data_IF_860292213767
#
_entry.id   IF_860292213767
#
_cell.length_a   1.000
_cell.length_b   1.000
_cell.length_c   1.000
_cell.angle_alpha   90.00
_cell.angle_beta   90.00
_cell.angle_gamma   90.00
#
_symmetry.space_group_name_H-M   'P 1'
#
loop_
_entity.id
_entity.type
_entity.pdbx_description
1 polymer ?
#
# COMPACT_ATOMS: atom_id res chain seq x y z
N UNK A 1 9.74 19.76 8.33
CA UNK A 1 9.56 19.43 6.73
C UNK A 1 10.96 18.82 6.32
N UNK A 2 12.23 18.89 7.17
CA UNK A 2 13.63 18.52 6.96
C UNK A 2 13.63 17.31 6.81
N UNK A 3 13.09 16.73 7.94
CA UNK A 3 13.73 15.21 8.67
C UNK A 3 12.61 14.21 7.68
N UNK A 4 13.40 12.56 7.96
CA UNK A 4 12.53 11.66 7.54
C UNK A 4 11.69 11.26 8.75
N UNK A 5 10.73 10.16 7.96
CA UNK A 5 9.77 9.37 9.57
C UNK A 5 10.25 9.22 10.23
N UNK A 6 11.31 8.50 10.12
CA UNK A 6 12.03 7.69 11.67
C UNK A 6 12.79 8.48 12.77
N UNK A 7 13.18 9.76 11.36
CA UNK A 7 14.34 10.83 12.34
C UNK A 7 12.96 11.50 13.39
N UNK A 8 11.79 11.96 13.08
CA UNK A 8 10.82 12.05 13.61
C UNK A 8 10.39 11.50 14.80
N UNK A 9 10.19 9.98 14.29
CA UNK A 9 9.73 9.11 15.38
C UNK A 9 10.76 9.14 16.88
N UNK A 10 12.32 9.20 16.18
CA UNK A 10 12.83 9.20 17.35
C UNK A 10 13.01 10.70 17.86
N UNK A 11 12.49 11.67 17.74
CA UNK A 11 12.48 12.66 18.29
C UNK A 11 11.08 13.01 19.17
N UNK A 12 9.94 11.94 18.91
CA UNK A 12 8.93 11.98 19.66
C UNK A 12 9.39 11.22 21.06
N UNK A 13 10.24 10.16 20.99
CA UNK A 13 10.62 9.32 22.15
C UNK A 13 11.54 10.06 22.76
N UNK A 14 12.48 10.25 22.32
CA UNK A 14 13.12 11.32 22.73
C UNK A 14 12.39 12.47 23.70
N UNK A 15 11.32 13.19 22.96
CA UNK A 15 10.91 13.73 23.85
C UNK A 15 9.54 13.03 24.83
N UNK A 16 8.88 12.11 24.49
CA UNK A 16 8.64 11.73 25.47
C UNK A 16 8.76 11.15 27.00
N UNK A 17 10.68 10.73 26.16
CA UNK A 17 11.52 10.30 27.73
C UNK A 17 12.24 11.54 28.47
N UNK A 18 12.07 12.67 28.04
CA UNK A 18 12.31 14.26 28.43
C UNK A 18 12.25 13.85 30.12
N UNK A 19 11.46 13.40 30.31
CA UNK A 19 10.58 13.41 31.71
C UNK A 19 10.82 12.40 32.82
N UNK A 20 11.47 11.46 32.01
CA UNK A 20 12.30 10.14 32.71
C UNK A 20 10.71 9.31 33.17
N UNK A 21 9.70 9.00 32.36
CA UNK A 21 8.56 8.43 32.84
C UNK A 21 8.78 6.91 33.62
N UNK A 22 8.41 6.54 34.75
CA UNK A 22 7.79 5.02 35.00
C UNK A 22 7.05 4.70 33.31
N UNK A 23 6.62 4.90 33.03
CA UNK A 23 5.65 4.02 32.04
C UNK A 23 5.60 4.85 30.40
N UNK A 24 5.80 4.43 29.48
CA UNK A 24 5.44 5.21 27.93
C UNK A 24 4.67 4.24 27.44
N UNK A 25 3.72 4.86 26.64
CA UNK A 25 3.23 4.29 25.71
C UNK A 25 3.49 4.61 24.20
N UNK A 26 4.10 3.24 23.62
CA UNK A 26 3.69 3.56 22.11
C UNK A 26 2.66 3.32 21.27
N UNK A 27 1.74 4.17 20.78
CA UNK A 27 0.51 3.96 19.60
C UNK A 27 1.03 3.88 18.02
N UNK A 28 1.31 2.79 17.65
CA UNK A 28 1.60 2.73 16.43
C UNK A 28 2.62 3.57 16.11
N UNK A 29 3.94 3.41 16.68
CA UNK A 29 4.76 4.58 16.28
C UNK A 29 6.29 3.83 15.12
N UNK A 30 5.29 2.49 14.01
CA UNK A 30 6.37 2.16 13.21
C UNK A 30 5.06 2.36 11.66
N UNK A 31 4.21 2.93 11.99
CA UNK A 31 3.55 3.38 10.61
C UNK A 31 4.02 4.03 10.15
N UNK A 32 4.01 3.82 8.82
CA UNK A 32 4.44 4.65 7.60
C UNK A 32 5.90 4.80 7.56
N UNK A 33 6.16 3.86 8.45
CA UNK A 33 8.07 3.41 8.02
C UNK A 33 8.11 2.32 6.97
N UNK A 34 9.09 2.51 6.27
CA UNK A 34 9.68 1.58 5.56
C UNK A 34 10.37 0.71 6.44
N UNK A 35 10.25 -0.86 6.03
CA UNK A 35 11.29 -2.09 6.95
C UNK A 35 12.29 -1.38 7.61
N UNK A 36 13.19 -1.16 6.77
CA UNK A 36 14.60 -0.61 7.43
C UNK A 36 14.70 0.15 8.70
N UNK A 37 14.06 1.28 8.35
CA UNK A 37 13.90 2.85 9.14
C UNK A 37 12.63 2.05 10.18
N UNK A 38 12.46 1.33 10.03
CA UNK A 38 11.49 0.87 10.89
C UNK A 38 11.82 -0.05 12.18
N UNK A 39 13.11 -1.62 11.63
CA UNK A 39 14.17 -1.91 12.43
C UNK A 39 14.71 -1.12 13.43
N UNK A 40 15.51 0.13 12.45
CA UNK A 40 16.07 1.40 12.96
C UNK A 40 15.54 1.76 14.24
N UNK A 41 14.54 2.09 14.29
CA UNK A 41 13.34 2.97 15.27
C UNK A 41 12.80 1.35 16.26
N UNK A 42 12.57 0.53 16.18
CA UNK A 42 12.68 -0.22 17.61
C UNK A 42 13.13 -0.87 17.81
N UNK A 43 14.86 -0.79 17.28
CA UNK A 43 16.06 -0.97 17.99
C UNK A 43 16.09 0.41 19.06
N UNK A 44 16.44 1.23 18.36
CA UNK A 44 16.31 2.76 19.66
C UNK A 44 15.18 2.48 20.63
N UNK A 45 14.10 2.14 20.36
CA UNK A 45 12.67 2.04 21.59
C UNK A 45 13.24 1.12 22.45
N UNK A 46 13.71 0.04 22.49
CA UNK A 46 14.45 -0.85 22.77
C UNK A 46 15.38 -0.70 23.71
N UNK A 47 16.81 0.04 23.40
CA UNK A 47 17.59 0.23 23.68
C UNK A 47 17.49 1.65 24.72
N UNK A 48 16.34 2.31 24.78
CA UNK A 48 16.14 3.58 25.12
C UNK A 48 15.37 2.99 26.86
N UNK A 49 13.88 1.79 25.97
CA UNK A 49 13.40 1.46 27.23
C UNK A 49 13.85 0.57 28.47
N UNK A 50 15.48 -0.17 28.09
CA UNK A 50 16.18 -0.98 28.77
C UNK A 50 16.78 0.13 29.54
N UNK A 51 17.63 0.82 28.83
CA UNK A 51 18.58 1.92 29.36
C UNK A 51 18.15 2.44 30.79
N UNK A 52 16.70 3.11 30.57
CA UNK A 52 16.10 3.45 31.67
C UNK A 52 15.17 3.21 32.49
N UNK A 53 15.23 1.83 32.44
CA UNK A 53 14.31 1.30 32.89
C UNK A 53 12.85 1.35 33.08
N UNK A 54 12.09 1.83 32.30
CA UNK A 54 11.00 2.30 31.94
C UNK A 54 10.34 1.26 31.45
N UNK A 55 8.61 1.11 32.04
CA UNK A 55 7.64 0.01 31.55
C UNK A 55 7.10 0.47 30.34
N UNK A 56 6.89 -0.21 29.34
CA UNK A 56 6.57 0.34 27.95
C UNK A 56 5.13 -0.10 27.40
N UNK A 57 4.22 0.32 27.01
CA UNK A 57 3.14 -0.40 26.36
C UNK A 57 2.99 0.16 24.89
N UNK A 58 2.51 -1.13 24.25
CA UNK A 58 3.43 -0.97 22.72
C UNK A 58 1.79 -1.38 21.90
N UNK A 59 1.37 -0.72 21.12
CA UNK A 59 -0.38 -0.68 20.74
C UNK A 59 0.35 -0.99 18.93
N UNK A 60 0.13 -1.78 18.51
CA UNK A 60 -0.07 -2.12 16.82
C UNK A 60 -0.17 -3.54 16.37
N UNK A 61 -0.76 -3.46 15.03
CA UNK A 61 -1.90 -4.54 14.66
C UNK A 61 -0.08 -5.24 13.66
N UNK A 62 0.62 -4.86 13.86
CA UNK A 62 2.13 -5.54 13.14
C UNK A 62 2.71 -6.48 14.22
N UNK A 63 2.52 -8.11 13.86
CA UNK A 63 3.23 -9.02 14.31
C UNK A 63 4.48 -9.43 14.53
N UNK A 64 4.77 -8.57 13.70
CA UNK A 64 6.57 -9.10 13.53
C UNK A 64 7.20 -7.86 14.59
N UNK A 65 6.73 -7.33 14.49
CA UNK A 65 6.98 -5.92 15.41
C UNK A 65 6.65 -6.17 17.20
N UNK A 66 5.49 -6.72 17.49
CA UNK A 66 5.48 -7.44 18.93
C UNK A 66 6.13 -8.99 19.17
N UNK A 67 6.77 -9.22 18.01
CA UNK A 67 7.54 -10.71 18.56
C UNK A 67 9.16 -10.48 18.82
N UNK A 68 9.11 -8.72 18.29
CA UNK A 68 10.61 -8.32 18.97
C UNK A 68 10.76 -7.76 20.18
N UNK A 69 9.22 -6.78 20.52
CA UNK A 69 9.37 -6.10 21.20
C UNK A 69 9.00 -6.29 22.88
N UNK A 70 8.01 -7.02 22.89
CA UNK A 70 6.93 -7.41 23.78
C UNK A 70 7.24 -8.59 24.42
N UNK A 71 7.43 -8.90 25.90
CA UNK A 71 7.48 -9.56 27.23
C UNK A 71 6.44 -10.66 26.65
N UNK A 72 5.11 -10.03 26.63
CA UNK A 72 3.67 -10.57 27.10
C UNK A 72 2.95 -9.57 25.79
N UNK A 73 1.94 -10.44 25.35
CA UNK A 73 0.93 -10.36 24.03
C UNK A 73 -0.47 -10.48 24.92
N UNK A 74 -1.06 -9.07 24.78
CA UNK A 74 -2.71 -8.84 24.82
C UNK A 74 -3.83 -8.91 23.76
N UNK A 75 -3.94 -9.83 23.37
CA UNK A 75 -5.00 -9.55 22.00
C UNK A 75 -6.53 -9.23 22.28
N UNK A 76 -6.97 -7.89 21.27
CA UNK A 76 -8.22 -7.40 21.19
C UNK A 76 -8.98 -7.48 20.44
N UNK A 77 -10.35 -7.80 20.41
CA UNK A 77 -11.49 -7.54 19.89
C UNK A 77 -12.31 -7.20 20.11
N UNK A 78 -12.60 -6.15 19.22
CA UNK A 78 -14.12 -4.94 19.22
C UNK A 78 -14.30 -4.67 21.18
N UNK A 79 -12.68 -4.72 21.73
CA UNK A 79 -13.06 -3.89 22.90
C UNK A 79 -12.70 -4.73 23.92
N UNK A 80 -12.79 -6.25 23.45
CA UNK A 80 -13.03 -7.76 24.79
C UNK A 80 -11.78 -7.77 24.47
N UNK A 81 -10.80 -8.35 25.41
CA UNK A 81 -10.38 -9.06 25.54
C UNK A 81 -10.15 -10.56 25.33
N UNK A 82 -9.22 -11.21 24.15
CA UNK A 82 -9.77 -12.63 23.52
C UNK A 82 -8.10 -13.26 23.86
N UNK A 83 -7.19 -13.31 24.07
CA UNK A 83 -6.09 -14.05 24.55
C UNK A 83 -4.98 -13.21 25.12
N UNK A 84 -4.33 -13.67 26.45
CA UNK A 84 -2.94 -13.05 26.43
C UNK A 84 -1.93 -14.21 26.83
N UNK A 85 -1.05 -13.60 26.61
CA UNK A 85 0.05 -14.94 26.96
C UNK A 85 1.67 -14.11 27.07
N UNK A 86 2.57 -14.88 27.41
CA UNK A 86 3.85 -14.18 27.21
C UNK A 86 4.11 -14.45 25.54
N UNK A 87 4.92 -13.67 25.20
CA UNK A 87 5.40 -13.76 23.46
C UNK A 87 5.43 -15.10 22.98
N UNK A 88 6.41 -15.96 23.33
CA UNK A 88 7.10 -17.05 23.17
C UNK A 88 5.74 -17.92 22.89
N UNK A 89 5.29 -18.10 23.96
CA UNK A 89 3.63 -18.59 24.19
C UNK A 89 2.56 -18.90 22.69
N UNK A 90 2.09 -17.43 22.72
CA UNK A 90 1.48 -16.52 21.55
C UNK A 90 1.91 -17.00 20.49
N UNK A 91 3.22 -16.79 20.17
CA UNK A 91 4.11 -17.49 18.97
C UNK A 91 4.20 -18.60 18.66
N UNK A 92 4.30 -19.52 19.29
CA UNK A 92 4.32 -20.87 19.08
C UNK A 92 3.05 -21.79 19.17
N UNK A 93 1.82 -21.21 20.06
CA UNK A 93 0.91 -22.24 20.08
C UNK A 93 -0.34 -21.17 20.79
N UNK A 94 -0.89 -20.19 20.00
CA UNK A 94 -2.53 -19.42 20.00
C UNK A 94 -2.97 -20.27 20.27
N UNK A 95 -4.18 -20.10 21.34
CA UNK A 95 -5.35 -20.81 21.88
C UNK A 95 -6.34 -20.16 20.79
N UNK A 96 -6.85 -19.24 21.08
CA UNK A 96 -7.82 -18.86 20.34
C UNK A 96 -7.69 -18.50 19.07
N UNK A 97 -8.98 -18.65 18.28
CA UNK A 97 -9.62 -18.84 16.41
C UNK A 97 -9.05 -17.50 16.24
N UNK A 98 -9.41 -16.25 16.95
CA UNK A 98 -9.03 -14.98 16.13
C UNK A 98 -8.06 -15.19 16.33
N UNK A 99 -6.81 -15.14 17.35
CA UNK A 99 -5.53 -15.03 17.33
C UNK A 99 -4.68 -15.90 16.53
N UNK A 100 -5.25 -17.40 16.21
CA UNK A 100 -4.53 -18.29 15.16
C UNK A 100 -4.72 -17.61 13.78
N UNK A 101 -5.86 -16.27 13.36
CA UNK A 101 -6.11 -16.00 12.21
C UNK A 101 -5.40 -15.01 12.36
N UNK A 102 -4.95 -14.13 13.10
CA UNK A 102 -3.89 -13.46 12.93
C UNK A 102 -2.94 -13.88 13.03
N UNK A 103 -2.29 -14.85 13.12
CA UNK A 103 -1.05 -15.34 12.89
C UNK A 103 -1.26 -15.96 11.44
N UNK A 104 -2.34 -16.73 11.13
CA UNK A 104 -2.25 -16.99 9.79
C UNK A 104 -1.51 -16.23 8.49
N UNK A 105 -2.07 -15.45 8.65
CA UNK A 105 -1.75 -14.09 7.72
C UNK A 105 -0.41 -13.86 7.33
N UNK A 106 0.48 -14.27 7.74
CA UNK A 106 1.74 -14.48 8.03
C UNK A 106 2.48 -15.77 7.36
N UNK A 107 1.51 -16.81 7.45
CA UNK A 107 1.94 -18.37 6.91
C UNK A 107 1.38 -18.08 5.03
N UNK A 108 0.85 -17.08 4.62
CA UNK A 108 0.37 -17.50 3.23
C UNK A 108 1.54 -17.40 2.42
N UNK A 109 1.68 -18.78 1.62
CA UNK A 109 2.69 -18.91 1.09
C UNK A 109 1.38 -18.65 -0.47
N UNK A 110 2.08 -18.30 -1.58
CA UNK A 110 1.57 -18.26 -3.01
C UNK A 110 1.30 -19.14 -3.82
N UNK A 111 0.89 -19.93 -3.53
CA UNK A 111 1.05 -21.21 -4.46
C UNK A 111 1.99 -20.79 -5.83
N UNK A 112 3.32 -21.51 -6.20
CA UNK A 112 3.86 -20.94 -7.55
C UNK A 112 3.31 -21.45 -8.52
N UNK A 113 3.30 -20.45 -9.68
CA UNK A 113 3.21 -20.38 -10.73
C UNK A 113 4.05 -20.93 -11.31
N UNK A 114 3.95 -21.80 -12.43
CA UNK A 114 4.67 -22.47 -13.49
C UNK A 114 5.49 -21.24 -14.42
N UNK A 115 6.23 -21.13 -14.49
CA UNK A 115 7.47 -20.39 -15.61
C UNK A 115 6.73 -19.87 -16.45
N UNK A 116 6.39 -18.81 -16.63
CA UNK A 116 5.97 -17.65 -18.22
C UNK A 116 6.93 -18.72 -19.04
N UNK A 117 5.62 -18.90 -20.13
CA UNK A 117 6.19 -19.53 -21.35
C UNK A 117 7.23 -18.46 -21.83
N UNK A 118 8.21 -19.01 -22.34
CA UNK A 118 9.63 -18.69 -22.54
C UNK A 118 9.93 -17.38 -24.04
N UNK A 119 8.42 -17.42 -24.29
CA UNK A 119 8.22 -16.53 -25.98
C UNK A 119 7.16 -15.76 -25.54
N UNK A 120 6.58 -15.81 -24.13
CA UNK A 120 4.99 -14.85 -24.34
C UNK A 120 5.55 -13.38 -24.23
N UNK A 121 5.59 -12.21 -25.35
CA UNK A 121 4.97 -10.83 -24.86
C UNK A 121 5.11 -10.49 -23.66
N UNK A 122 6.21 -9.44 -22.97
CA UNK A 122 5.47 -8.78 -21.96
C UNK A 122 4.14 -7.93 -21.80
N UNK A 123 3.37 -7.86 -21.06
CA UNK A 123 2.33 -7.03 -20.74
C UNK A 123 2.76 -5.75 -20.67
N UNK A 124 4.12 -5.75 -19.62
CA UNK A 124 4.85 -3.97 -19.59
C UNK A 124 6.23 -4.86 -20.07
N UNK A 125 7.02 -4.03 -20.42
CA UNK A 125 8.48 -3.81 -20.90
C UNK A 125 8.86 -2.38 -20.42
N UNK A 126 9.57 -2.27 -19.70
CA UNK A 126 10.59 -1.43 -19.16
C UNK A 126 11.85 -1.25 -19.29
N UNK A 127 12.66 -0.72 -20.32
CA UNK A 127 14.10 -0.84 -20.70
C UNK A 127 14.66 0.29 -20.34
N UNK A 128 15.76 0.12 -19.83
CA UNK A 128 17.10 1.64 -19.27
C UNK A 128 16.31 2.50 -18.90
N UNK A 129 15.03 2.77 -18.66
CA UNK A 129 14.33 3.15 -17.60
C UNK A 129 15.76 4.72 -16.69
N UNK A 130 15.16 6.04 -17.14
CA UNK A 130 15.88 7.22 -15.96
C UNK A 130 15.15 8.07 -15.46
N UNK A 131 15.02 8.16 -14.72
CA UNK A 131 13.48 9.15 -14.13
C UNK A 131 14.20 9.82 -12.67
N UNK A 132 12.98 11.14 -13.06
CA UNK A 132 13.79 12.14 -12.67
C UNK A 132 13.06 13.37 -12.23
N UNK A 133 12.62 14.56 -11.42
CA UNK A 133 11.66 15.53 -11.05
C UNK A 133 12.06 16.55 -11.61
N UNK A 134 13.62 16.63 -11.52
CA UNK A 134 14.57 17.83 -11.96
C UNK A 134 15.70 16.95 -13.28
N UNK A 135 15.57 17.98 -13.92
CA UNK A 135 16.85 17.46 -15.20
C UNK A 135 18.05 16.97 -14.79
N UNK A 136 18.55 17.18 -13.67
CA UNK A 136 20.27 17.28 -13.37
C UNK A 136 19.80 16.13 -12.09
N UNK A 137 19.12 15.46 -11.74
CA UNK A 137 18.63 14.90 -10.28
C UNK A 137 18.03 13.62 -10.70
N UNK A 138 18.54 12.35 -11.41
CA UNK A 138 17.76 11.56 -11.75
C UNK A 138 17.79 10.73 -10.36
N UNK A 139 16.73 10.41 -9.85
CA UNK A 139 16.20 9.37 -8.72
C UNK A 139 16.10 8.08 -9.10
N UNK A 140 15.64 7.43 -10.06
CA UNK A 140 15.91 6.08 -10.87
C UNK A 140 16.66 6.39 -12.12
N UNK A 141 17.84 5.30 -12.34
CA UNK A 141 18.34 5.44 -13.41
C UNK A 141 18.71 3.54 -13.64
N UNK A 142 18.66 3.80 -15.13
CA UNK A 142 19.10 2.70 -15.78
C UNK A 142 18.29 1.13 -15.30
N UNK A 143 16.74 1.66 -14.85
CA UNK A 143 16.05 -0.04 -14.96
C UNK A 143 15.18 -0.42 -15.55
N UNK A 144 15.84 -1.43 -15.82
CA UNK A 144 15.03 -2.77 -16.86
C UNK A 144 14.17 -3.88 -16.21
N UNK A 145 12.97 -4.43 -16.52
CA UNK A 145 12.25 -5.83 -16.19
C UNK A 145 11.04 -5.43 -17.17
N UNK A 146 10.89 -6.88 -17.40
CA UNK A 146 9.37 -7.49 -18.06
C UNK A 146 8.55 -7.98 -16.97
N UNK A 147 7.35 -7.54 -17.26
CA UNK A 147 5.70 -8.12 -16.64
C UNK A 147 4.72 -8.80 -17.78
N UNK A 148 5.17 -10.04 -16.98
CA UNK A 148 4.23 -11.39 -18.18
C UNK A 148 2.04 -11.03 -17.38
N UNK A 149 1.58 -11.64 -18.30
CA UNK A 149 0.09 -11.66 -18.27
C UNK A 149 0.01 -12.92 -16.71
N UNK A 150 -0.62 -12.59 -15.64
CA UNK A 150 -0.97 -13.18 -14.83
C UNK A 150 0.26 -13.19 -14.05
N UNK A 151 1.26 -12.69 -13.87
CA UNK A 151 2.31 -12.16 -13.13
C UNK A 151 2.44 -11.30 -12.16
N UNK A 152 3.05 -11.03 -11.06
CA UNK A 152 3.32 -9.75 -10.35
C UNK A 152 4.79 -9.55 -9.88
N UNK A 153 5.61 -8.28 -10.68
CA UNK A 153 6.45 -7.64 -9.67
C UNK A 153 6.58 -7.62 -8.94
N UNK A 154 7.42 -7.73 -7.88
CA UNK A 154 7.08 -6.59 -6.98
C UNK A 154 8.76 -5.66 -6.92
N UNK A 155 8.53 -4.61 -6.95
CA UNK A 155 9.60 -3.45 -6.82
C UNK A 155 9.83 -3.13 -5.23
N UNK A 156 11.26 -3.42 -4.42
CA UNK A 156 11.43 -3.36 -2.76
C UNK A 156 12.65 -2.27 -2.87
N UNK A 157 12.21 -1.61 -1.69
CA UNK A 157 13.61 -1.00 -1.34
C UNK A 157 13.09 0.21 -0.17
N UNK A 158 13.53 1.20 0.29
CA UNK A 158 13.74 1.99 1.40
C UNK A 158 12.98 2.88 0.99
N UNK A 159 12.60 4.01 2.01
CA UNK A 159 11.79 5.08 1.45
C UNK A 159 12.89 6.33 0.42
N UNK A 160 12.40 6.55 -0.71
CA UNK A 160 13.13 7.86 -1.54
C UNK A 160 13.77 6.54 -2.51
N UNK A 161 14.24 5.42 -2.39
CA UNK A 161 14.61 5.04 -3.78
C UNK A 161 14.28 4.73 -4.75
N UNK A 162 12.92 5.36 -5.15
CA UNK A 162 12.54 6.06 -6.31
C UNK A 162 11.01 4.57 -7.04
N UNK A 163 10.79 3.76 -6.01
CA UNK A 163 9.84 2.99 -6.12
C UNK A 163 8.21 3.84 -7.14
N UNK A 164 7.81 4.93 -6.16
CA UNK A 164 6.78 5.52 -6.91
C UNK A 164 7.71 6.28 -8.31
N UNK A 165 8.32 6.71 -8.79
CA UNK A 165 8.98 7.42 -9.45
C UNK A 165 8.89 6.29 -11.03
N UNK A 166 9.20 5.35 -10.59
CA UNK A 166 8.98 3.94 -11.68
C UNK A 166 7.53 3.61 -11.70
N UNK A 167 7.11 3.89 -11.23
CA UNK A 167 5.36 3.70 -11.10
C UNK A 167 4.95 4.88 -11.95
N UNK A 168 5.23 6.25 -11.71
CA UNK A 168 5.16 7.36 -12.50
C UNK A 168 5.45 7.59 -13.51
N UNK A 169 7.10 6.94 -14.13
CA UNK A 169 7.37 6.53 -15.59
C UNK A 169 6.51 5.82 -16.34
N UNK A 170 5.97 4.49 -15.97
CA UNK A 170 5.03 3.38 -16.38
C UNK A 170 3.63 4.12 -16.82
N UNK A 171 2.96 5.16 -16.35
CA UNK A 171 1.73 5.67 -16.04
C UNK A 171 1.99 6.68 -16.61
N UNK A 172 3.13 7.10 -17.06
CA UNK A 172 3.08 8.61 -17.57
C UNK A 172 2.98 9.57 -16.64
N UNK A 173 2.73 9.62 -15.99
CA UNK A 173 2.58 10.60 -15.36
C UNK A 173 4.32 11.39 -14.95
N UNK A 174 5.13 10.93 -14.94
CA UNK A 174 6.54 11.50 -15.06
C UNK A 174 7.10 11.01 -16.56
N UNK A 175 7.08 11.89 -17.22
CA UNK A 175 7.89 11.39 -18.40
C UNK A 175 9.58 10.90 -18.06
N UNK A 176 9.99 9.82 -18.77
CA UNK A 176 11.20 9.52 -18.55
C UNK A 176 12.54 10.15 -18.93
N UNK A 177 13.77 10.42 -18.40
CA UNK A 177 14.85 11.39 -18.93
C UNK A 177 15.63 10.34 -20.38
N UNK A 178 15.04 9.11 -20.08
CA UNK A 178 15.74 8.06 -21.72
C UNK A 178 14.92 6.73 -20.48
N UNK A 179 15.27 5.76 -21.78
CA UNK A 179 14.61 4.35 -21.72
C UNK A 179 13.05 4.52 -22.85
N UNK A 180 12.68 3.14 -22.83
CA UNK A 180 11.33 2.94 -23.51
C UNK A 180 10.53 2.48 -22.19
N UNK A 181 9.26 2.06 -22.62
CA UNK A 181 8.71 2.04 -21.61
C UNK A 181 6.96 1.24 -22.95
N UNK A 182 6.88 -0.21 -23.07
CA UNK A 182 6.30 -0.70 -23.50
C UNK A 182 4.75 -1.56 -23.25
N UNK A 183 3.98 -1.55 -23.83
CA UNK A 183 2.56 -2.15 -23.44
C UNK A 183 2.18 -3.12 -24.07
N UNK A 184 2.14 -4.11 -24.14
CA UNK A 184 1.82 -5.48 -25.26
C UNK A 184 2.99 -5.18 -26.64
N UNK A 185 4.14 -4.99 -26.38
CA UNK A 185 5.37 -4.59 -27.66
C UNK A 185 5.41 -3.64 -28.05
N UNK A 186 4.28 -2.77 -27.69
CA UNK A 186 4.28 -1.44 -28.72
C UNK A 186 4.60 -0.56 -27.38
N UNK A 187 5.36 0.19 -28.30
CA UNK A 187 5.93 2.11 -27.33
C UNK A 187 5.50 2.81 -26.88
N UNK A 188 5.14 3.38 -25.66
CA UNK A 188 4.42 4.39 -24.82
C UNK A 188 4.68 5.44 -24.95
N UNK A 189 3.99 6.32 -25.07
CA UNK A 189 4.27 7.53 -25.28
C UNK A 189 4.58 8.01 -23.89
N UNK A 190 6.02 8.45 -23.71
CA UNK A 190 6.51 9.18 -22.62
C UNK A 190 5.68 10.17 -21.31
N UNK A 191 4.48 11.32 -22.12
CA UNK A 191 3.83 11.57 -21.43
C UNK A 191 2.51 11.15 -21.25
N UNK A 192 1.76 10.75 -20.38
CA UNK A 192 0.23 10.55 -20.21
C UNK A 192 -0.65 11.59 -21.37
N UNK A 193 -0.76 12.62 -21.77
CA UNK A 193 -1.45 13.37 -22.05
C UNK A 193 -1.28 13.08 -24.01
N UNK A 194 0.08 12.23 -24.79
CA UNK A 194 -0.01 11.56 -25.73
C UNK A 194 -0.38 10.28 -25.83
N UNK A 195 -0.98 9.70 -24.60
CA UNK A 195 -1.55 8.54 -24.73
C UNK A 195 -2.73 7.84 -25.36
N UNK A 196 -3.20 7.33 -25.65
CA UNK A 196 -4.58 7.39 -26.79
C UNK A 196 -5.58 6.46 -25.31
N UNK A 197 -6.66 7.05 -25.42
CA UNK A 197 -7.69 6.54 -24.12
C UNK A 197 -7.48 5.02 -23.93
N UNK A 198 -7.13 3.92 -24.77
CA UNK A 198 -7.36 2.61 -24.59
C UNK A 198 -6.35 2.53 -23.85
N UNK A 199 -4.72 3.27 -23.99
CA UNK A 199 -3.38 2.83 -23.18
C UNK A 199 -3.69 3.44 -22.07
N UNK A 200 -4.55 4.54 -21.61
CA UNK A 200 -4.65 5.28 -20.15
C UNK A 200 -6.02 4.00 -19.64
N UNK A 201 -6.89 3.42 -19.97
CA UNK A 201 -7.81 2.74 -19.97
C UNK A 201 -7.28 1.57 -19.12
N UNK A 202 -6.18 0.84 -20.14
CA UNK A 202 -5.47 -0.41 -19.74
C UNK A 202 -4.71 -0.43 -18.93
N UNK A 203 -3.88 0.79 -18.10
CA UNK A 203 -2.74 0.91 -17.26
C UNK A 203 -3.46 1.68 -16.40
N UNK A 204 -3.40 1.45 -14.80
CA UNK A 204 -4.21 2.15 -13.81
C UNK A 204 -3.47 2.04 -12.72
N UNK A 205 -3.02 3.06 -12.14
CA UNK A 205 -2.72 3.05 -11.08
C UNK A 205 -3.19 3.31 -9.43
N UNK A 206 -3.29 2.69 -8.65
CA UNK A 206 -3.45 2.73 -7.02
C UNK A 206 -2.75 3.52 -6.28
N UNK A 207 -3.06 4.77 -5.80
CA UNK A 207 -2.46 5.53 -4.92
C UNK A 207 -1.95 5.07 -3.67
N UNK A 208 -0.91 4.97 -2.75
CA UNK A 208 -0.40 4.47 -1.35
C UNK A 208 -1.41 5.23 -0.56
N UNK A 209 -1.32 6.27 -0.60
CA UNK A 209 -2.31 7.38 0.38
C UNK A 209 -3.79 7.26 0.11
N UNK A 210 -4.95 6.95 -0.18
CA UNK A 210 -6.12 6.59 -0.20
C UNK A 210 -6.88 8.01 0.22
N UNK A 211 -6.55 8.54 1.12
CA UNK A 211 -7.16 9.95 1.43
C UNK A 211 -6.91 11.08 0.71
N UNK A 212 -5.71 11.00 0.23
CA UNK A 212 -5.58 12.00 -1.02
C UNK A 212 -6.05 11.84 -2.37
N UNK A 213 -5.79 10.29 -2.67
CA UNK A 213 -6.72 9.46 -3.74
C UNK A 213 -7.44 9.92 -4.33
N UNK A 214 -8.83 10.04 -3.25
CA UNK A 214 -10.50 9.94 -3.76
C UNK A 214 -10.87 11.84 -3.62
N UNK A 215 -11.64 11.99 -4.24
CA UNK A 215 -12.11 13.49 -4.22
C UNK A 215 -12.99 13.68 -3.47
N UNK A 216 -12.81 14.30 -2.37
CA UNK A 216 -13.87 14.28 -0.69
C UNK A 216 -15.06 14.94 -1.14
N UNK A 217 -15.05 15.62 -1.93
CA UNK A 217 -16.20 16.45 -2.64
C UNK A 217 -17.36 15.55 -3.56
N UNK A 218 -16.85 14.29 -3.88
CA UNK A 218 -17.39 13.61 -4.74
C UNK A 218 -17.91 12.21 -3.95
N UNK A 219 -19.60 11.36 -4.45
CA UNK A 219 -19.76 10.52 -3.55
C UNK A 219 -19.19 9.32 -3.72
N UNK A 220 -18.83 7.70 -3.52
CA UNK A 220 -18.39 7.00 -3.40
C UNK A 220 -18.72 6.31 -5.14
N UNK A 221 -20.07 6.00 -5.32
CA UNK A 221 -20.69 5.67 -6.73
C UNK A 221 -20.55 6.92 -8.04
N UNK A 222 -20.39 7.95 -7.18
CA UNK A 222 -19.50 9.15 -8.15
C UNK A 222 -18.41 8.62 -8.44
N UNK A 223 -17.37 8.35 -7.59
CA UNK A 223 -15.87 8.49 -7.84
C UNK A 223 -15.74 6.80 -8.30
N UNK A 224 -15.94 6.08 -8.00
CA UNK A 224 -16.07 4.81 -8.98
C UNK A 224 -16.96 4.84 -10.66
N UNK A 225 -18.08 5.28 -10.82
CA UNK A 225 -18.46 5.57 -11.63
C UNK A 225 -17.89 6.14 -12.89
N UNK A 226 -16.94 7.52 -12.79
CA UNK A 226 -16.54 8.17 -13.28
C UNK A 226 -15.44 7.69 -14.03
N UNK A 227 -14.35 6.86 -13.93
CA UNK A 227 -14.15 5.76 -14.59
C UNK A 227 -14.57 4.52 -15.72
N UNK A 228 -15.91 4.17 -14.97
CA UNK A 228 -16.88 3.19 -16.08
C UNK A 228 -17.80 4.24 -17.15
N UNK A 229 -17.87 5.73 -16.81
CA UNK A 229 -18.59 6.27 -17.90
C UNK A 229 -17.41 6.60 -18.88
N UNK A 230 -16.13 6.85 -18.41
CA UNK A 230 -15.17 7.55 -19.09
C UNK A 230 -14.79 7.07 -20.17
N UNK A 231 -14.23 5.30 -19.23
CA UNK A 231 -13.93 4.21 -20.40
C UNK A 231 -14.98 3.50 -21.16
N UNK A 232 -15.88 2.90 -20.48
CA UNK A 232 -16.89 1.78 -20.60
C UNK A 232 -17.80 2.58 -21.60
N UNK A 233 -17.89 3.55 -21.45
CA UNK A 233 -18.78 4.55 -21.75
C UNK A 233 -20.67 4.53 -21.30
N UNK A 234 -20.54 3.92 -20.28
CA UNK A 234 -21.98 3.17 -19.53
C UNK A 234 -22.21 4.17 -18.76
N UNK A 235 -23.63 4.47 -18.71
CA UNK A 235 -24.33 5.64 -18.56
C UNK A 235 -25.39 5.33 -17.51
N UNK A 236 -26.28 6.07 -16.90
CA UNK A 236 -27.93 5.84 -16.25
C UNK A 236 -27.75 4.58 -15.52
N UNK A 237 -28.45 3.94 -15.30
CA UNK A 237 -28.75 2.55 -15.24
C UNK A 237 -27.35 1.40 -15.11
N UNK A 238 -27.19 1.33 -15.85
CA UNK A 238 -25.83 0.40 -16.26
C UNK A 238 -24.91 0.72 -15.83
N UNK A 239 -24.32 1.65 -15.48
CA UNK A 239 -23.27 2.55 -14.25
C UNK A 239 -23.39 2.07 -13.42
N UNK A 240 -24.83 2.71 -12.71
CA UNK A 240 -25.04 2.36 -11.64
C UNK A 240 -25.11 0.50 -10.82
N UNK A 241 -25.67 -0.24 -11.79
CA UNK A 241 -25.39 -1.26 -11.98
C UNK A 241 -23.81 -2.24 -11.76
N UNK A 242 -23.15 -1.46 -12.42
CA UNK A 242 -21.55 -1.69 -12.87
C UNK A 242 -20.86 -1.39 -11.63
N UNK A 243 -21.16 -0.17 -11.00
CA UNK A 243 -20.63 0.46 -9.40
C UNK A 243 -21.11 -0.30 -8.42
N UNK A 244 -22.40 -0.81 -8.18
CA UNK A 244 -22.73 -1.91 -7.31
C UNK A 244 -21.89 -3.01 -7.65
N UNK A 245 -22.39 -3.99 -8.26
CA UNK A 245 -20.92 -4.73 -8.96
C UNK A 245 -19.17 -4.83 -8.36
N UNK A 246 -19.09 -3.12 -8.19
CA UNK A 246 -17.41 -3.35 -7.99
C UNK A 246 -17.37 -2.84 -6.99
N UNK A 247 -18.51 -2.35 -5.92
CA UNK A 247 -18.31 -2.11 -4.51
C UNK A 247 -18.45 -3.62 -3.50
N UNK A 248 -19.55 -4.50 -4.46
CA UNK A 248 -19.79 -6.08 -3.57
C UNK A 248 -18.12 -6.86 -3.96
N UNK A 249 -17.89 -6.73 -5.16
CA UNK A 249 -16.54 -7.46 -5.29
C UNK A 249 -15.31 -6.80 -3.90
N UNK A 250 -15.88 -5.46 -3.88
CA UNK A 250 -14.56 -5.22 -2.45
C UNK A 250 -14.89 -5.15 -1.08
N UNK A 251 -16.36 -5.84 -0.93
CA UNK A 251 -16.57 -6.12 0.46
C UNK A 251 -17.03 -5.20 0.94
N UNK A 252 -18.12 -4.41 0.34
CA UNK A 252 -18.76 -3.20 0.45
C UNK A 252 -20.29 -2.55 0.41
N UNK A 253 -21.23 -3.39 1.32
CA UNK A 253 -22.42 -3.29 0.91
C UNK A 253 -22.84 -2.16 -0.25
N UNK A 254 -23.42 -2.31 -1.34
CA UNK A 254 -23.68 -1.04 -2.07
C UNK A 254 -24.79 -0.09 -1.83
N UNK A 255 -25.55 -0.97 -1.49
CA UNK A 255 -26.87 -0.10 -0.77
C UNK A 255 -26.79 1.25 0.51
N UNK A 256 -25.04 0.64 1.16
CA UNK A 256 -24.73 1.22 1.86
C UNK A 256 -23.95 2.90 2.01
N UNK A 257 -22.88 2.11 0.51
CA UNK A 257 -21.25 2.87 0.77
C UNK A 257 -22.21 3.93 -0.48
N UNK A 258 -22.96 3.59 -1.66
CA UNK A 258 -23.21 4.42 -2.82
C UNK A 258 -23.43 5.52 -2.49
N UNK A 259 -23.71 5.99 -1.79
CA UNK A 259 -24.08 7.94 -1.51
C UNK A 259 -23.59 8.28 -0.17
N UNK A 260 -22.76 7.46 0.30
CA UNK A 260 -21.62 8.11 1.07
C UNK A 260 -20.45 8.87 0.46
N UNK A 261 -19.64 9.54 1.17
CA UNK A 261 -18.67 10.37 1.14
C UNK A 261 -17.25 9.98 1.77
N UNK A 262 -16.05 9.90 1.11
CA UNK A 262 -14.83 9.41 1.59
C UNK A 262 -14.08 9.72 3.11
N UNK A 263 -15.37 10.87 3.11
CA UNK A 263 -14.46 10.87 4.85
C UNK A 263 -16.06 10.74 6.07
N UNK A 264 -16.65 9.81 5.63
CA UNK A 264 -17.79 9.00 6.36
C UNK A 264 -16.91 7.49 6.28
N UNK A 265 -15.98 7.25 5.78
CA UNK A 265 -15.73 5.92 5.56
C UNK A 265 -13.95 5.78 6.21
N UNK A 266 -13.74 4.50 6.46
CA UNK A 266 -12.51 4.16 7.54
C UNK A 266 -11.29 4.19 6.26
N UNK A 267 -10.24 4.34 6.74
CA UNK A 267 -8.94 4.34 6.11
C UNK A 267 -8.77 2.61 4.73
N UNK A 268 -9.14 1.84 5.82
CA UNK A 268 -9.11 0.42 4.86
C UNK A 268 -10.25 0.11 3.62
N UNK A 269 -11.40 0.98 4.58
CA UNK A 269 -12.33 1.30 3.10
C UNK A 269 -12.17 2.34 2.51
N UNK A 270 -11.78 3.31 2.30
CA UNK A 270 -10.73 4.34 1.32
C UNK A 270 -10.16 3.60 0.50
N UNK A 271 -9.29 2.26 0.97
CA UNK A 271 -8.27 2.20 -0.01
C UNK A 271 -8.89 0.93 -0.86
N UNK A 272 -9.86 0.18 -0.67
CA UNK A 272 -10.89 -0.70 -0.73
C UNK A 272 -11.43 -0.14 -2.24
N UNK A 273 -11.91 1.27 -1.70
CA UNK A 273 -12.70 2.13 -2.82
C UNK A 273 -11.36 2.41 -3.95
N UNK A 274 -10.52 2.93 -3.66
CA UNK A 274 -9.32 2.74 -4.82
C UNK A 274 -8.79 1.83 -5.41
N UNK A 275 -9.25 0.65 -5.15
CA UNK A 275 -9.02 -0.56 -5.85
C UNK A 275 -10.11 -0.33 -6.70
N UNK A 276 -11.71 -0.72 -6.50
CA UNK A 276 -12.74 -0.70 -6.98
C UNK A 276 -12.48 0.80 -8.21
N UNK A 277 -12.24 1.83 -7.98
CA UNK A 277 -11.92 2.86 -9.12
C UNK A 277 -10.75 2.69 -10.13
N UNK A 278 -9.65 1.96 -9.83
CA UNK A 278 -8.90 1.38 -10.80
C UNK A 278 -9.52 -0.02 -11.58
N UNK A 279 -10.10 -0.87 -11.26
CA UNK A 279 -10.65 -1.86 -11.46
C UNK A 279 -12.02 -1.23 -12.67
N UNK A 280 -12.40 -0.40 -12.10
CA UNK A 280 -13.70 0.31 -13.18
C UNK A 280 -13.27 0.19 -14.26
N UNK A 281 -11.99 0.45 -14.99
CA UNK A 281 -11.62 0.83 -15.86
C UNK A 281 -11.48 -0.75 -17.01
N UNK A 282 -11.69 -1.69 -16.00
CA UNK A 282 -11.59 -3.43 -16.66
C UNK A 282 -9.82 -3.18 -16.90
N UNK A 283 -8.56 -2.75 -16.54
CA UNK A 283 -7.53 -2.93 -16.79
C UNK A 283 -6.80 -4.20 -17.05
N UNK A 284 -5.56 -4.42 -18.41
CA UNK A 284 -5.00 -5.12 -18.37
C UNK A 284 -3.88 -5.01 -17.07
N UNK A 285 -3.41 -4.52 -16.88
CA UNK A 285 -1.95 -3.71 -15.88
C UNK A 285 -2.42 -2.75 -14.86
N UNK A 286 -2.01 -3.01 -13.53
CA UNK A 286 -2.47 -2.54 -12.52
C UNK A 286 -0.98 -2.21 -11.64
N UNK A 287 -0.75 -0.93 -11.08
CA UNK A 287 0.14 -0.94 -10.17
C UNK A 287 -0.45 -0.27 -8.88
N UNK A 288 0.14 -0.64 -8.07
CA UNK A 288 -0.26 -0.74 -6.40
C UNK A 288 0.87 -0.58 -5.03
#
# INVERSE_FOLDING_TARGET
>A
HQVSGGQLQRAMTAMAMSCRPDLIIFDEPTTALDVTTQIEVLSSIRDIVEQFSTAAIYITHDLAVVAQMADRIKVLLRGNEVEENTTRQMLKAPQESYTKSLWAVRSFQRKQKSPAKAKATPVISVQNVTGAYSKNDPVVRNVSFDIHSGRTVAVVGESGSGKSTVARCITGLLPPLSGIIRFDGVDLPADYRSRSRDQLQQIQMIYQMADTALNPRKKIGEIIGRPVEFYLGLTGQAKRRRVEELLAQIELEPSEFIDRYPSEVSGGQKQRIGIARALAAEPKFVIC
#
